data_IF_091574897093
#
_entry.id   IF_091574897093
#
_cell.length_a   1.000
_cell.length_b   1.000
_cell.length_c   1.000
_cell.angle_alpha   90.00
_cell.angle_beta   90.00
_cell.angle_gamma   90.00
#
_symmetry.space_group_name_H-M   'P 1'
#
loop_
_entity.id
_entity.type
_entity.pdbx_description
1 polymer ?
#
# COMPACT_ATOMS: atom_id res chain seq x y z
N UNK A 1 5.34 11.09 2.84
CA UNK A 1 6.14 10.13 4.25
C UNK A 1 6.81 11.58 5.23
N UNK A 2 6.74 11.88 6.20
CA UNK A 2 7.53 12.46 6.63
C UNK A 2 8.92 11.88 7.61
N UNK A 3 9.80 12.11 7.04
CA UNK A 3 10.90 11.29 7.62
C UNK A 3 12.01 10.73 6.31
N UNK A 4 13.11 11.00 6.07
CA UNK A 4 14.28 10.63 5.78
C UNK A 4 14.50 8.87 5.28
N UNK A 5 13.15 8.45 5.00
CA UNK A 5 13.49 7.19 4.21
C UNK A 5 14.58 7.20 3.25
N UNK A 6 15.52 5.93 3.46
CA UNK A 6 16.43 5.38 2.28
C UNK A 6 15.37 5.09 1.05
N UNK A 7 16.26 5.23 -0.08
CA UNK A 7 15.23 4.80 -1.32
C UNK A 7 15.04 3.30 -1.23
N UNK A 8 15.75 2.42 -0.40
CA UNK A 8 15.92 1.02 -0.53
C UNK A 8 14.53 1.00 0.38
N UNK A 9 14.26 1.61 1.95
CA UNK A 9 12.90 1.05 2.97
C UNK A 9 11.93 1.96 1.69
N UNK A 10 11.79 3.18 0.65
CA UNK A 10 10.36 3.60 0.45
C UNK A 10 10.54 2.50 -1.07
N UNK A 11 11.20 1.56 -1.78
CA UNK A 11 10.84 0.80 -2.32
C UNK A 11 10.62 -0.85 -1.89
N UNK A 12 11.07 -1.35 -0.85
CA UNK A 12 10.65 -2.42 0.29
C UNK A 12 8.95 -2.07 0.39
N UNK A 13 8.89 -0.45 0.87
CA UNK A 13 7.63 -0.31 0.78
C UNK A 13 6.52 -0.23 -0.08
N UNK A 14 6.89 0.39 -1.14
CA UNK A 14 6.13 0.21 -2.04
C UNK A 14 6.15 -1.29 -3.10
N UNK A 15 7.09 -2.13 -3.02
CA UNK A 15 6.89 -3.74 -3.45
C UNK A 15 5.54 -4.13 -2.30
N UNK A 16 5.03 -4.39 -0.96
CA UNK A 16 4.62 -4.15 -0.27
C UNK A 16 3.13 -3.87 -0.27
N UNK A 17 2.73 -2.50 -1.07
CA UNK A 17 2.09 -1.84 -1.43
C UNK A 17 1.46 -2.03 -2.55
N UNK A 18 2.14 -2.43 -3.42
CA UNK A 18 1.75 -2.71 -5.13
C UNK A 18 0.54 -3.65 -4.96
N UNK A 19 -0.15 -4.29 -4.45
CA UNK A 19 -1.32 -4.90 -4.52
C UNK A 19 -2.24 -4.34 -3.39
N UNK A 20 -3.66 -3.17 -3.64
CA UNK A 20 -4.22 -2.40 -3.03
C UNK A 20 -5.26 -3.34 -2.41
N UNK A 21 -5.63 -4.35 -3.02
CA UNK A 21 -6.54 -5.38 -2.87
C UNK A 21 -6.81 -5.72 -1.20
N UNK A 22 -5.37 -6.57 -0.47
CA UNK A 22 -5.45 -7.17 -0.06
C UNK A 22 -5.55 -6.06 1.81
N UNK A 23 -5.41 -5.08 1.34
CA UNK A 23 -5.39 -3.92 2.06
C UNK A 23 -7.26 -3.24 2.09
N UNK A 24 -7.99 -3.37 1.45
CA UNK A 24 -9.07 -3.17 1.22
C UNK A 24 -9.93 -4.15 1.27
N UNK A 25 -10.01 -5.50 1.56
CA UNK A 25 -10.07 -6.27 2.25
C UNK A 25 -10.04 -6.55 3.70
N UNK A 26 -8.84 -6.22 4.01
CA UNK A 26 -8.46 -5.79 5.88
C UNK A 26 -9.48 -4.98 6.22
N UNK A 27 -9.68 -3.77 5.55
CA UNK A 27 -10.35 -2.23 5.82
C UNK A 27 -12.03 -2.68 6.22
N UNK A 28 -12.25 -3.64 4.92
CA UNK A 28 -13.64 -4.14 5.42
C UNK A 28 -14.06 -5.07 6.43
N UNK A 29 -13.28 -6.03 7.07
CA UNK A 29 -12.53 -6.60 7.71
C UNK A 29 -12.72 -6.05 9.24
N UNK A 30 -12.09 -5.20 9.05
CA UNK A 30 -11.47 -4.49 10.51
C UNK A 30 -12.94 -3.81 10.48
N UNK A 31 -13.76 -3.14 10.03
CA UNK A 31 -15.17 -2.17 10.10
C UNK A 31 -16.15 -3.26 10.56
N UNK A 32 -15.98 -4.15 10.68
CA UNK A 32 -16.76 -5.87 11.18
C UNK A 32 -16.08 -6.00 12.25
N UNK A 33 -15.18 -5.54 13.13
CA UNK A 33 -14.63 -6.09 14.06
C UNK A 33 -14.32 -4.47 15.09
N UNK A 34 -14.32 -5.24 16.55
CA UNK A 34 -13.72 -4.78 17.49
C UNK A 34 -12.41 -4.54 18.01
N UNK A 35 -11.81 -4.98 16.86
CA UNK A 35 -10.43 -5.13 16.95
C UNK A 35 -9.21 -3.83 16.71
N UNK A 36 -8.74 -3.05 17.69
CA UNK A 36 -7.79 -2.27 17.41
C UNK A 36 -7.02 -2.43 16.11
N UNK A 37 -7.02 -1.51 14.93
CA UNK A 37 -5.72 -1.65 14.17
C UNK A 37 -4.41 -1.58 14.41
N UNK A 38 -3.40 -2.21 13.25
CA UNK A 38 -1.99 -1.88 13.72
C UNK A 38 -1.99 -0.37 14.06
N UNK A 39 -0.90 0.22 14.47
CA UNK A 39 -0.59 1.86 14.02
C UNK A 39 0.21 1.60 12.73
N UNK A 40 -0.12 2.53 11.97
CA UNK A 40 0.62 2.99 10.51
C UNK A 40 1.84 2.75 10.41
N UNK A 41 2.51 2.90 12.15
CA UNK A 41 4.49 3.27 11.69
C UNK A 41 4.65 1.41 11.95
N UNK A 42 4.15 0.93 12.73
CA UNK A 42 4.33 -0.44 12.84
C UNK A 42 4.21 -1.32 11.52
N UNK A 43 2.96 -1.00 11.09
CA UNK A 43 2.54 -1.73 9.66
C UNK A 43 3.74 -0.91 8.84
N UNK A 44 4.49 0.14 8.37
CA UNK A 44 5.51 0.44 7.66
C UNK A 44 6.73 0.01 7.91
N UNK A 45 7.04 -0.56 9.37
CA UNK A 45 8.03 -1.15 10.11
C UNK A 45 8.10 -2.51 9.40
N UNK A 46 6.88 -2.83 9.49
CA UNK A 46 6.81 -4.13 8.96
C UNK A 46 7.41 -4.27 7.95
N UNK A 47 6.73 -3.59 6.47
CA UNK A 47 6.77 -4.27 5.63
C UNK A 47 7.84 -3.61 5.06
N UNK A 48 8.92 -2.82 5.65
CA UNK A 48 10.10 -2.81 5.92
C UNK A 48 11.47 -4.15 6.22
N UNK A 49 10.65 -4.53 6.94
CA UNK A 49 11.50 -4.96 8.02
C UNK A 49 11.44 -7.12 7.11
N UNK A 50 9.87 -6.99 6.88
CA UNK A 50 10.02 -8.83 6.18
C UNK A 50 11.02 -8.31 4.75
N UNK A 51 11.69 -7.46 4.40
CA UNK A 51 12.23 -7.55 2.68
C UNK A 51 13.32 -7.40 3.28
N UNK A 52 14.28 -6.68 4.02
CA UNK A 52 15.24 -6.14 4.72
C UNK A 52 16.61 -7.12 4.00
N UNK A 53 16.23 -8.53 3.67
CA UNK A 53 17.24 -9.42 2.75
C UNK A 53 16.51 -9.47 1.33
N UNK A 54 16.19 -8.67 0.69
CA UNK A 54 15.47 -8.99 -0.68
C UNK A 54 16.34 -7.86 -1.46
N UNK A 55 17.18 -8.73 -2.41
CA UNK A 55 17.55 -7.67 -3.39
C UNK A 55 16.95 -6.56 -4.01
N UNK A 56 17.44 -5.46 -5.04
CA UNK A 56 16.47 -4.45 -5.60
C UNK A 56 15.83 -4.99 -6.86
N UNK A 57 16.05 -6.11 -7.58
CA UNK A 57 16.00 -6.87 -8.14
C UNK A 57 14.54 -7.19 -7.51
N UNK A 58 14.30 -7.82 -6.93
CA UNK A 58 13.60 -8.87 -5.82
C UNK A 58 12.57 -8.19 -6.22
N UNK A 59 12.83 -6.81 -4.83
CA UNK A 59 11.96 -5.47 -5.14
C UNK A 59 11.06 -5.27 -5.99
N UNK A 60 12.29 -4.97 -7.21
CA UNK A 60 10.90 -4.59 -8.36
C UNK A 60 10.04 -5.53 -9.11
N UNK A 61 10.60 -6.89 -9.07
CA UNK A 61 9.66 -7.79 -9.32
C UNK A 61 8.47 -8.14 -8.30
N UNK A 62 8.39 -7.53 -7.15
CA UNK A 62 7.52 -8.34 -6.43
C UNK A 62 6.84 -6.81 -6.66
N UNK A 63 7.04 -5.70 -6.92
CA UNK A 63 6.22 -4.68 -7.55
C UNK A 63 5.45 -5.26 -8.61
N UNK A 64 6.29 -5.67 -9.67
CA UNK A 64 5.42 -6.24 -11.15
C UNK A 64 4.73 -6.86 -10.96
N UNK A 65 4.74 -7.74 -10.04
CA UNK A 65 3.84 -9.21 -9.63
C UNK A 65 2.72 -8.77 -8.70
N UNK A 66 3.02 -7.99 -7.55
CA UNK A 66 2.11 -7.24 -7.34
C UNK A 66 0.83 -6.10 -8.20
N UNK A 67 1.25 -5.73 -9.27
CA UNK A 67 0.32 -4.99 -9.91
C UNK A 67 -0.59 -5.66 -11.07
N UNK A 68 0.09 -7.34 -11.36
CA UNK A 68 -0.49 -7.73 -12.24
C UNK A 68 -1.06 -8.86 -11.49
N UNK A 69 -1.18 -8.81 -10.17
CA UNK A 69 -2.15 -9.22 -9.17
C UNK A 69 -3.51 -8.71 -9.05
N UNK A 70 -3.11 -7.12 -8.36
CA UNK A 70 -3.81 -6.20 -8.89
C UNK A 70 -4.97 -5.87 -9.67
N UNK A 71 -4.53 -6.06 -11.08
CA UNK A 71 -5.41 -6.36 -12.12
C UNK A 71 -5.85 -7.50 -12.58
N UNK A 72 -5.61 -8.91 -11.93
CA UNK A 72 -6.59 -9.90 -12.28
C UNK A 72 -7.10 -9.84 -11.50
N UNK A 73 -7.03 -9.32 -10.00
CA UNK A 73 -8.24 -9.54 -9.12
C UNK A 73 -9.12 -8.15 -8.96
N UNK A 74 -9.00 -7.00 -9.78
CA UNK A 74 -9.85 -6.54 -9.75
C UNK A 74 -11.36 -6.41 -10.34
N UNK A 75 -11.51 -7.39 -11.18
CA UNK A 75 -12.78 -7.53 -11.83
C UNK A 75 -13.54 -8.41 -10.20
N UNK A 76 -13.17 -8.99 -9.91
CA UNK A 76 -13.81 -9.63 -9.14
C UNK A 76 -13.98 -9.18 -6.78
N UNK A 77 -14.11 -7.81 -7.69
CA UNK A 77 -14.10 -7.22 -6.29
C UNK A 77 -15.77 -6.99 -6.71
N UNK A 78 -16.19 -6.63 -5.36
CA UNK A 78 -18.51 -6.63 -5.80
C UNK A 78 -18.17 -5.51 -6.09
N UNK A 79 -19.96 -4.87 -6.37
CA UNK A 79 -19.94 -3.81 -6.70
C UNK A 79 -20.41 -3.21 -5.21
N UNK A 80 -20.91 -3.96 -4.32
CA UNK A 80 -21.04 -3.78 -2.95
C UNK A 80 -20.26 -3.60 -1.97
N UNK A 81 -19.04 -4.24 -2.17
CA UNK A 81 -17.73 -4.12 -1.62
C UNK A 81 -17.10 -2.96 -2.34
N UNK A 82 -17.48 -2.34 -3.52
CA UNK A 82 -16.44 -0.83 -3.84
C UNK A 82 -17.12 0.58 -3.29
N UNK A 83 -18.60 -0.31 -3.55
CA UNK A 83 -19.52 1.08 -3.40
C UNK A 83 -19.64 1.67 -1.35
N UNK A 84 -19.34 0.56 -0.48
CA UNK A 84 -19.54 0.76 0.91
C UNK A 84 -18.18 1.99 1.40
N UNK A 85 -18.59 1.83 2.52
CA UNK A 85 -18.04 3.43 3.29
C UNK A 85 -17.14 2.60 4.66
N UNK A 86 -16.09 2.89 4.29
CA UNK A 86 -14.92 2.37 5.82
C UNK A 86 -14.29 3.04 6.33
N UNK A 87 -14.28 2.82 7.66
CA UNK A 87 -13.66 3.52 8.69
C UNK A 87 -12.05 3.93 7.91
N UNK A 88 -11.79 4.92 7.53
CA UNK A 88 -10.47 5.71 7.57
C UNK A 88 -9.74 6.95 7.90
N UNK A 89 -8.85 6.76 8.91
CA UNK A 89 -8.35 7.65 9.88
C UNK A 89 -9.57 8.07 11.16
N UNK A 90 -9.77 9.50 10.97
CA UNK A 90 -10.67 9.51 12.16
C UNK A 90 -12.00 9.87 11.41
N UNK A 91 -12.23 9.54 10.12
CA UNK A 91 -13.27 9.69 9.06
C UNK A 91 -13.68 8.51 8.53
N UNK A 92 -14.45 8.48 7.39
CA UNK A 92 -14.79 7.24 6.66
C UNK A 92 -14.74 7.92 5.39
N UNK A 93 -14.24 6.81 4.29
CA UNK A 93 -13.99 6.73 2.77
C UNK A 93 -14.52 5.75 1.92
N UNK A 94 -15.00 6.15 0.92
CA UNK A 94 -15.45 4.71 0.12
C UNK A 94 -13.95 3.84 -0.15
N UNK A 95 -14.39 2.35 -0.17
CA UNK A 95 -13.78 1.58 -0.80
C UNK A 95 -12.73 1.71 -1.95
N UNK A 96 -13.80 1.90 -3.13
CA UNK A 96 -12.97 2.27 -4.33
C UNK A 96 -12.32 3.54 -4.20
N UNK A 97 -11.70 4.45 -3.55
CA UNK A 97 -11.10 5.72 -2.88
C UNK A 97 -9.95 5.26 -2.85
N UNK A 98 -9.86 4.32 -1.28
CA UNK A 98 -9.43 3.59 -0.39
C UNK A 98 -8.25 2.85 -1.68
N UNK A 99 -8.77 2.30 -2.82
CA UNK A 99 -8.07 1.65 -3.72
C UNK A 99 -7.67 2.22 -4.74
N UNK A 100 -7.70 3.44 -4.93
CA UNK A 100 -6.79 4.69 -5.89
C UNK A 100 -6.03 5.36 -4.99
N UNK A 101 -6.19 5.93 -3.54
CA UNK A 101 -5.26 6.42 -2.67
C UNK A 101 -3.99 5.51 -1.94
N UNK A 102 -4.78 4.35 -1.80
CA UNK A 102 -3.79 3.61 -1.13
C UNK A 102 -3.00 2.90 -1.95
N UNK A 103 -3.31 2.65 -3.72
CA UNK A 103 -2.72 2.13 -4.43
C UNK A 103 -1.80 3.19 -5.70
N UNK A 104 -2.31 3.11 -6.89
CA UNK A 104 -1.76 4.39 -7.99
C UNK A 104 -1.24 5.56 -7.20
N UNK A 105 -1.74 6.11 -6.53
CA UNK A 105 -2.18 7.34 -6.36
C UNK A 105 -0.47 7.42 -4.83
N UNK A 106 -0.46 6.49 -4.41
CA UNK A 106 0.44 6.28 -3.28
C UNK A 106 1.97 6.15 -3.53
N UNK A 107 1.53 4.85 -4.19
CA UNK A 107 2.71 4.57 -5.29
C UNK A 107 3.47 5.66 -6.30
N UNK A 108 2.86 6.50 -6.52
CA UNK A 108 3.27 7.54 -8.11
C UNK A 108 4.24 8.57 -6.90
N UNK A 109 3.44 8.82 -5.53
CA UNK A 109 3.84 9.97 -4.62
C UNK A 109 5.47 9.21 -4.22
N UNK A 110 5.66 7.92 -4.20
CA UNK A 110 6.84 7.31 -3.75
C UNK A 110 7.96 7.16 -4.57
N UNK A 111 7.59 7.52 -5.71
CA UNK A 111 8.37 7.24 -6.71
C UNK A 111 8.72 8.35 -7.34
N UNK A 112 7.88 9.41 -6.99
CA UNK A 112 8.35 11.00 -6.98
C UNK A 112 9.60 11.33 -5.60
N UNK A 113 9.21 10.49 -4.39
CA UNK A 113 10.16 10.83 -3.44
C UNK A 113 12.03 10.08 -3.81
N UNK A 114 11.58 8.96 -4.56
CA UNK A 114 12.54 8.32 -5.19
C UNK A 114 12.93 8.98 -5.90
N UNK A 115 12.68 9.66 -7.09
CA UNK A 115 13.01 10.22 -7.87
C UNK A 115 14.21 11.64 -7.83
N UNK A 116 13.19 12.00 -7.00
CA UNK A 116 13.82 13.51 -6.10
C UNK A 116 15.47 13.41 -5.53
N UNK A 117 15.33 11.93 -4.17
CA UNK A 117 16.73 11.58 -3.51
C UNK A 117 17.66 11.42 -4.56
N UNK A 118 17.33 10.93 -6.04
CA UNK A 118 18.32 10.59 -6.64
C UNK A 118 18.84 11.31 -7.76
N UNK A 119 17.97 12.71 -7.88
CA UNK A 119 18.46 13.81 -8.44
C UNK A 119 19.13 14.69 -7.73
N UNK A 120 18.91 14.48 -6.34
CA UNK A 120 19.75 15.67 -5.32
C UNK A 120 21.16 15.00 -5.11
N UNK A 121 22.36 14.18 -5.62
CA UNK A 121 23.21 14.03 -5.69
C UNK A 121 24.19 14.46 -6.62
#
# INVERSE_FOLDING_TARGET
>A
PEGEWKVRDALSHLAARANPIPLLHKRISEMNSDSEPMSTDDANHLQVEDRKGASIEELIQECEEGFAAAQADMPNISEEDLSQKVKFGDGEMHAVDIMYYGGPRHFMDHLNDIEKALEDK
#
